data_IF_846455662542
#
_entry.id   IF_846455662542
#
_cell.length_a   1.000
_cell.length_b   1.000
_cell.length_c   1.000
_cell.angle_alpha   90.00
_cell.angle_beta   90.00
_cell.angle_gamma   90.00
#
_symmetry.space_group_name_H-M   'P 1'
#
loop_
_entity.id
_entity.type
_entity.pdbx_description
1 polymer ?
#
# COMPACT_ATOMS: atom_id res chain seq x y z
N UNK A 1 -5.10 0.86 -0.06
CA UNK A 1 -5.19 2.30 0.86
C UNK A 1 -3.85 2.16 1.56
N UNK A 2 -3.70 2.96 2.10
CA UNK A 2 -2.58 3.23 3.51
C UNK A 2 -2.67 1.90 4.48
N UNK A 3 -1.61 3.09 5.50
CA UNK A 3 -1.26 2.47 6.90
C UNK A 3 -2.85 2.05 7.42
N UNK A 4 -4.10 3.25 7.42
CA UNK A 4 -5.20 3.49 8.51
C UNK A 4 -6.20 2.14 7.59
N UNK A 5 -6.01 1.48 6.48
CA UNK A 5 -6.76 0.61 5.37
C UNK A 5 -5.75 -0.45 6.31
N UNK A 6 -4.80 -0.58 6.23
CA UNK A 6 -3.89 -1.99 6.77
C UNK A 6 -3.87 -1.99 8.42
N UNK A 7 -4.48 -1.22 9.43
CA UNK A 7 -4.54 -1.42 10.73
C UNK A 7 -5.64 -2.54 11.14
N UNK A 8 -5.04 -3.61 11.70
CA UNK A 8 -5.84 -5.03 11.88
C UNK A 8 -6.66 -4.58 13.29
N UNK A 9 -7.70 -5.58 12.82
CA UNK A 9 -8.92 -5.78 14.06
C UNK A 9 -8.45 -5.96 15.66
N UNK A 10 -7.13 -6.80 15.33
CA UNK A 10 -6.80 -7.17 16.78
C UNK A 10 -5.98 -5.48 17.76
N UNK A 11 -5.33 -4.79 16.46
CA UNK A 11 -5.24 -3.25 16.98
C UNK A 11 -6.18 -2.19 17.11
N UNK A 12 -7.62 -2.57 17.08
CA UNK A 12 -8.48 -1.91 17.17
C UNK A 12 -9.36 -1.77 17.89
N UNK A 13 -9.66 -1.16 18.67
CA UNK A 13 -10.62 -0.64 19.74
C UNK A 13 -11.33 -1.88 20.44
N UNK A 14 -11.76 -2.62 21.28
CA UNK A 14 -12.83 -3.93 21.22
C UNK A 14 -12.35 -5.17 20.90
N UNK A 15 -11.25 -5.00 20.50
CA UNK A 15 -10.98 -6.22 19.26
C UNK A 15 -11.35 -7.75 20.54
N UNK A 16 -11.22 -7.49 21.51
CA UNK A 16 -11.47 -9.21 22.28
C UNK A 16 -12.70 -9.38 22.34
N UNK A 17 -13.64 -8.90 21.65
CA UNK A 17 -15.01 -9.32 21.34
C UNK A 17 -15.20 -10.00 19.93
N UNK A 18 -14.32 -9.54 19.33
CA UNK A 18 -13.83 -10.41 17.84
C UNK A 18 -13.10 -11.45 17.92
N UNK A 19 -12.51 -12.03 18.93
CA UNK A 19 -11.89 -13.01 19.03
C UNK A 19 -12.71 -14.47 18.95
N UNK A 20 -13.58 -14.24 19.12
CA UNK A 20 -14.45 -15.28 19.11
C UNK A 20 -15.31 -15.67 17.80
N UNK A 21 -15.16 -14.31 16.91
CA UNK A 21 -15.89 -14.66 15.67
C UNK A 21 -15.76 -15.82 15.00
N UNK A 22 -16.89 -16.38 14.13
CA UNK A 22 -16.55 -17.50 13.24
C UNK A 22 -17.66 -17.15 12.28
N UNK A 23 -17.40 -16.37 11.33
CA UNK A 23 -18.42 -16.14 9.87
C UNK A 23 -18.18 -16.78 8.56
N UNK A 24 -18.20 -18.32 8.79
CA UNK A 24 -17.95 -18.72 7.50
C UNK A 24 -17.94 -18.12 6.19
N UNK A 25 -19.10 -17.34 6.12
CA UNK A 25 -19.81 -16.99 4.72
C UNK A 25 -18.88 -15.12 4.33
N UNK A 26 -18.13 -14.98 5.45
CA UNK A 26 -16.91 -13.94 5.12
C UNK A 26 -15.29 -14.75 4.64
N UNK A 27 -15.09 -14.20 3.65
CA UNK A 27 -13.77 -14.83 2.96
C UNK A 27 -13.16 -13.57 3.09
N UNK A 28 -11.63 -13.56 3.45
CA UNK A 28 -10.63 -12.66 3.29
C UNK A 28 -9.72 -13.45 2.54
N UNK A 29 -9.25 -12.52 1.13
CA UNK A 29 -8.03 -12.57 0.42
C UNK A 29 -7.05 -11.92 0.81
N UNK A 30 -6.17 -11.62 1.38
CA UNK A 30 -4.76 -11.22 1.68
C UNK A 30 -3.81 -11.44 1.09
N UNK A 31 -2.86 -10.80 0.72
CA UNK A 31 -1.22 -10.46 -0.02
C UNK A 31 -0.48 -9.75 0.72
N UNK A 32 0.56 -10.45 0.50
CA UNK A 32 1.98 -9.71 1.24
C UNK A 32 2.15 -8.01 0.49
N UNK A 33 2.74 -7.03 1.56
CA UNK A 33 3.33 -6.04 0.93
C UNK A 33 4.10 -6.14 -0.27
N UNK A 34 3.73 -6.01 -1.37
CA UNK A 34 4.62 -5.76 -2.85
C UNK A 34 4.60 -4.55 -3.67
N UNK A 35 6.04 -4.12 -4.30
CA UNK A 35 6.06 -3.47 -5.45
C UNK A 35 6.84 -3.76 -6.40
N UNK A 36 6.38 -3.60 -7.47
CA UNK A 36 7.50 -3.61 -8.94
C UNK A 36 7.24 -2.85 -9.78
N UNK A 37 8.13 -3.15 -10.51
CA UNK A 37 8.03 -2.25 -11.86
C UNK A 37 7.02 -2.13 -12.75
N UNK A 38 7.00 -3.58 -13.07
CA UNK A 38 6.28 -3.76 -14.63
C UNK A 38 4.85 -4.62 -13.87
N UNK A 39 4.02 -4.57 -14.49
CA UNK A 39 2.27 -5.68 -14.21
C UNK A 39 2.32 -6.82 -14.01
N UNK A 40 2.97 -7.56 -13.25
CA UNK A 40 2.59 -8.74 -12.40
C UNK A 40 1.24 -9.41 -13.02
N UNK A 41 1.01 -10.52 -13.51
CA UNK A 41 0.15 -11.53 -13.93
C UNK A 41 -0.53 -12.48 -12.91
N UNK A 42 0.29 -12.61 -11.75
CA UNK A 42 -0.11 -13.21 -10.59
C UNK A 42 0.42 -12.82 -9.44
N UNK A 43 -0.06 -13.18 -8.31
CA UNK A 43 0.74 -12.27 -6.72
C UNK A 43 1.74 -13.53 -6.75
N UNK A 44 3.10 -12.78 -6.10
CA UNK A 44 4.25 -13.68 -6.16
C UNK A 44 4.33 -14.74 -4.77
N UNK A 45 3.43 -14.31 -3.70
CA UNK A 45 3.48 -14.72 -2.28
C UNK A 45 2.53 -15.53 -1.84
N UNK A 46 3.18 -16.63 -1.33
CA UNK A 46 2.65 -17.88 -0.97
C UNK A 46 1.12 -17.38 0.27
N UNK A 47 1.31 -16.06 0.66
CA UNK A 47 0.09 -15.56 1.59
C UNK A 47 -1.28 -15.32 0.45
N UNK A 48 -1.20 -15.20 -0.30
CA UNK A 48 -2.41 -15.03 -1.27
C UNK A 48 -3.68 -15.80 -1.65
N UNK A 49 -3.93 -16.46 -0.69
CA UNK A 49 -5.25 -17.26 -0.57
C UNK A 49 -6.45 -16.92 0.10
N UNK A 50 -7.43 -17.21 -0.40
CA UNK A 50 -8.58 -17.09 0.63
C UNK A 50 -8.74 -17.96 1.47
N UNK A 51 -9.28 -17.24 2.52
CA UNK A 51 -9.43 -17.41 4.05
C UNK A 51 -10.42 -17.83 4.45
N UNK A 52 -11.07 -18.36 5.20
CA UNK A 52 -12.63 -18.09 6.01
C UNK A 52 -12.20 -17.46 7.14
N UNK A 53 -13.29 -16.24 7.08
CA UNK A 53 -13.18 -15.49 8.65
C UNK A 53 -13.68 -16.47 10.06
N UNK A 54 -12.40 -16.92 10.57
CA UNK A 54 -12.16 -17.54 11.66
C UNK A 54 -11.39 -16.64 12.61
N UNK A 55 -11.58 -16.74 14.04
CA UNK A 55 -11.20 -15.67 14.89
C UNK A 55 -9.48 -15.04 14.77
N UNK A 56 -8.50 -16.44 14.90
CA UNK A 56 -7.02 -15.57 13.75
C UNK A 56 -7.28 -14.87 12.35
N UNK A 57 -8.16 -15.35 11.35
CA UNK A 57 -7.84 -14.30 10.32
C UNK A 57 -9.06 -13.17 10.51
N UNK A 58 -9.61 -13.02 11.39
CA UNK A 58 -10.37 -12.12 11.75
C UNK A 58 -9.35 -11.18 12.49
N UNK A 59 -8.64 -11.60 13.09
CA UNK A 59 -7.46 -10.37 13.78
C UNK A 59 -6.94 -9.82 13.28
N UNK A 60 -6.09 -10.60 12.02
CA UNK A 60 -5.23 -10.35 11.27
C UNK A 60 -5.38 -8.95 10.09
N UNK A 61 -7.03 -9.10 9.92
CA UNK A 61 -7.65 -8.58 8.93
C UNK A 61 -7.64 -6.66 8.91
N UNK A 62 -7.67 -5.99 8.02
CA UNK A 62 -8.03 -4.76 8.31
C UNK A 62 -9.35 -4.48 9.05
N UNK A 63 -8.92 -3.63 10.11
CA UNK A 63 -10.35 -3.36 10.53
C UNK A 63 -11.17 -2.57 10.26
N UNK A 64 -11.27 -1.88 9.05
CA UNK A 64 -12.33 -1.20 8.58
C UNK A 64 -12.84 -2.06 7.34
N UNK A 65 -12.04 -2.97 6.63
CA UNK A 65 -12.84 -4.13 5.86
C UNK A 65 -13.16 -4.76 6.55
N UNK A 66 -12.58 -5.46 7.77
CA UNK A 66 -13.36 -6.34 8.60
C UNK A 66 -14.96 -6.04 8.64
N UNK A 67 -15.03 -4.61 9.75
CA UNK A 67 -15.89 -4.00 9.72
C UNK A 67 -17.42 -4.03 9.23
N UNK A 68 -16.78 -3.69 7.72
CA UNK A 68 -17.25 -3.27 6.40
C UNK A 68 -18.22 -4.42 5.81
N UNK A 69 -17.39 -5.52 5.66
CA UNK A 69 -17.67 -6.97 5.16
C UNK A 69 -18.53 -7.80 6.16
N UNK A 70 -18.23 -7.52 7.71
CA UNK A 70 -19.24 -8.31 7.98
C UNK A 70 -20.05 -7.31 8.48
N UNK A 71 -20.55 -6.16 8.51
CA UNK A 71 -21.84 -5.27 8.33
C UNK A 71 -22.81 -5.69 7.51
N UNK A 72 -22.55 -6.01 5.64
CA UNK A 72 -22.68 -6.04 5.07
C UNK A 72 -23.14 -7.46 4.65
N UNK A 73 -22.25 -8.48 5.56
CA UNK A 73 -23.06 -10.11 5.40
C UNK A 73 -24.20 -9.62 6.07
N UNK A 74 -24.26 -9.39 7.25
CA UNK A 74 -25.25 -9.36 8.49
C UNK A 74 -26.49 -8.53 7.99
N UNK A 75 -26.70 -7.43 7.49
CA UNK A 75 -28.01 -6.94 6.46
C UNK A 75 -28.03 -7.36 5.15
N UNK A 76 -27.61 -8.03 3.93
CA UNK A 76 -27.48 -8.43 3.32
C UNK A 76 -28.06 -9.98 3.13
N UNK A 77 -27.69 -10.79 3.95
CA UNK A 77 -27.54 -12.17 4.07
C UNK A 77 -27.23 -12.78 2.91
N UNK A 78 -26.06 -12.54 2.44
CA UNK A 78 -25.31 -13.12 1.04
C UNK A 78 -23.70 -13.42 1.46
N UNK A 79 -22.92 -13.92 1.20
CA UNK A 79 -21.64 -14.47 1.37
C UNK A 79 -21.17 -13.40 0.87
N UNK A 80 -20.07 -12.92 1.23
CA UNK A 80 -19.16 -11.31 1.77
C UNK A 80 -17.58 -12.40 0.88
N UNK A 81 -16.82 -11.61 0.04
CA UNK A 81 -15.44 -11.41 0.26
C UNK A 81 -15.09 -10.49 0.39
N UNK A 82 -14.11 -10.05 1.14
CA UNK A 82 -12.86 -9.06 0.67
C UNK A 82 -11.34 -9.21 0.29
N UNK A 83 -11.21 -8.34 -0.85
CA UNK A 83 -10.16 -8.84 -0.97
C UNK A 83 -9.31 -7.13 -0.77
N UNK A 84 -8.09 -7.74 0.14
CA UNK A 84 -7.69 -6.59 1.17
C UNK A 84 -6.13 -6.34 0.43
N UNK A 85 -6.08 -4.54 0.41
CA UNK A 85 -4.75 -4.43 -0.40
C UNK A 85 -4.27 -3.14 0.61
N UNK A 86 -3.83 -3.07 1.34
CA UNK A 86 -2.92 -2.02 2.18
C UNK A 86 -1.21 -2.30 2.26
N UNK A 87 -0.60 -0.37 2.01
CA UNK A 87 0.52 -0.58 2.13
C UNK A 87 0.88 0.82 2.72
N UNK A 88 1.62 0.48 4.08
CA UNK A 88 1.03 1.98 5.08
C UNK A 88 2.47 2.65 4.42
N UNK A 89 2.65 4.05 4.55
CA UNK A 89 3.24 4.98 4.01
C UNK A 89 3.56 5.46 2.21
N UNK A 90 2.56 4.89 1.57
CA UNK A 90 2.13 4.75 0.17
C UNK A 90 1.68 6.32 -0.29
N UNK A 91 1.97 7.13 -1.04
CA UNK A 91 1.13 7.73 -1.89
C UNK A 91 0.20 7.72 -3.08
N UNK A 92 -0.66 8.02 -3.45
CA UNK A 92 -1.58 7.48 -4.42
C UNK A 92 -0.87 7.54 -5.93
N UNK A 93 -0.12 7.81 -6.21
CA UNK A 93 0.29 7.62 -7.54
C UNK A 93 1.21 6.37 -7.68
N UNK A 94 1.47 5.93 -6.65
CA UNK A 94 2.05 4.16 -5.90
C UNK A 94 0.58 3.11 -6.83
N UNK A 95 -0.21 3.78 -6.57
CA UNK A 95 -1.86 2.47 -6.64
C UNK A 95 -2.24 3.30 -8.33
N UNK A 96 -1.94 3.97 -8.66
CA UNK A 96 -2.38 4.50 -10.36
C UNK A 96 -1.69 3.74 -11.43
N UNK A 97 -1.61 3.02 -12.13
CA UNK A 97 -0.98 2.68 -13.53
C UNK A 97 -0.21 3.82 -13.93
N UNK A 98 0.80 4.00 -14.46
CA UNK A 98 1.46 4.57 -15.23
C UNK A 98 0.61 5.46 -16.21
N UNK A 99 -0.17 4.80 -16.86
CA UNK A 99 -1.09 5.72 -18.50
C UNK A 99 -1.33 6.40 -18.17
N UNK A 100 -2.25 6.50 -16.84
CA UNK A 100 -2.83 8.00 -16.72
C UNK A 100 -2.39 8.95 -15.79
N UNK A 101 -1.43 8.57 -15.48
CA UNK A 101 -0.61 9.78 -14.76
C UNK A 101 0.63 10.25 -15.29
N UNK A 102 1.47 9.57 -16.74
CA UNK A 102 2.48 9.66 -16.79
C UNK A 102 2.44 11.25 -17.79
N UNK A 103 1.92 11.99 -18.18
CA UNK A 103 2.13 13.37 -18.70
C UNK A 103 1.20 14.18 -17.27
N UNK A 104 1.23 14.10 -16.25
CA UNK A 104 0.85 14.79 -15.21
C UNK A 104 2.35 15.15 -14.83
N UNK A 105 2.63 16.82 -14.85
CA UNK A 105 4.04 17.04 -14.41
C UNK A 105 4.15 17.41 -12.97
N UNK A 106 3.29 16.57 -11.57
CA UNK A 106 3.52 16.55 -10.50
C UNK A 106 4.02 14.65 -10.08
N UNK A 107 3.56 14.84 -10.82
CA UNK A 107 3.74 12.66 -10.70
C UNK A 107 5.11 13.00 -11.73
N UNK A 108 5.70 13.42 -12.77
CA UNK A 108 6.72 13.31 -13.09
C UNK A 108 7.87 13.94 -12.27
N UNK A 109 7.68 15.11 -11.60
CA UNK A 109 8.37 15.66 -10.35
C UNK A 109 9.04 14.81 -9.45
N UNK A 110 7.76 14.48 -8.83
CA UNK A 110 7.91 13.49 -7.89
C UNK A 110 8.21 12.07 -8.29
N UNK A 111 7.98 11.11 -9.17
CA UNK A 111 9.21 10.38 -10.27
C UNK A 111 10.75 10.53 -10.21
N UNK A 112 11.08 11.91 -10.38
CA UNK A 112 12.59 12.34 -10.81
C UNK A 112 13.34 12.91 -9.76
N UNK A 113 12.18 12.99 -8.29
CA UNK A 113 12.79 13.39 -7.39
C UNK A 113 13.32 11.93 -6.33
N UNK A 114 12.77 10.85 -6.84
CA UNK A 114 13.21 9.36 -6.28
C UNK A 114 14.01 8.75 -7.17
N UNK A 115 14.18 9.09 -8.43
CA UNK A 115 15.14 8.81 -9.22
C UNK A 115 16.34 9.52 -8.52
N UNK A 116 16.90 10.90 -8.46
CA UNK A 116 17.63 11.19 -7.78
C UNK A 116 18.34 10.87 -6.50
N UNK A 117 17.21 10.76 -5.67
CA UNK A 117 17.12 10.04 -3.97
C UNK A 117 17.79 9.02 -4.62
N UNK A 118 17.43 7.95 -5.44
CA UNK A 118 18.00 6.77 -5.30
C UNK A 118 19.58 6.59 -5.94
N UNK A 119 19.79 7.57 -6.43
CA UNK A 119 21.35 7.35 -7.59
C UNK A 119 22.32 8.14 -6.59
N UNK A 120 21.59 8.93 -5.65
CA UNK A 120 22.82 9.42 -5.25
C UNK A 120 22.82 9.14 -3.92
N UNK A 121 21.85 7.95 -3.29
CA UNK A 121 22.02 6.75 -2.16
C UNK A 121 23.13 5.62 -3.08
N UNK A 122 22.84 5.46 -3.94
CA UNK A 122 23.58 4.22 -4.64
C UNK A 122 25.02 4.84 -5.03
N UNK A 123 25.43 6.34 -5.01
CA UNK A 123 27.01 6.87 -5.03
C UNK A 123 27.52 6.56 -3.67
N UNK A 124 26.62 7.09 -2.74
CA UNK A 124 27.19 7.07 -1.49
C UNK A 124 27.49 5.01 -1.07
N UNK A 125 26.67 4.28 -1.25
CA UNK A 125 26.62 2.85 -1.07
C UNK A 125 27.58 2.35 -1.92
N UNK A 126 28.58 2.97 -2.62
CA UNK A 126 29.41 2.32 -3.81
C UNK A 126 30.63 2.41 -3.29
N UNK A 127 30.70 3.27 -2.05
CA UNK A 127 32.51 3.48 -1.37
C UNK A 127 32.04 2.69 -0.28
N UNK A 128 30.44 2.72 0.47
CA UNK A 128 30.21 1.84 1.86
C UNK A 128 30.26 0.90 1.66
N UNK A 129 30.01 0.50 0.13
CA UNK A 129 30.06 -0.92 0.24
C UNK A 129 31.62 -1.40 -0.03
N UNK A 130 32.15 -0.89 -1.12
CA UNK A 130 33.65 -1.20 -1.17
C UNK A 130 34.39 -1.43 0.20
N UNK A 131 34.35 -0.25 1.11
CA UNK A 131 34.81 -0.27 2.41
C UNK A 131 34.42 -1.80 3.14
N UNK A 132 32.77 -2.38 3.21
CA UNK A 132 32.37 -3.20 3.67
C UNK A 132 32.75 -4.35 2.74
N UNK A 133 32.78 -4.80 1.76
CA UNK A 133 33.71 -5.87 1.18
C UNK A 133 34.86 -6.01 1.53
N UNK A 134 35.62 -4.90 1.02
CA UNK A 134 37.19 -4.96 1.97
C UNK A 134 37.29 -5.50 3.17
N UNK A 135 36.18 -5.12 4.03
CA UNK A 135 36.35 -5.82 5.85
C UNK A 135 36.09 -6.93 5.85
N UNK A 136 34.89 -7.42 5.14
CA UNK A 136 34.33 -9.05 4.59
C UNK A 136 35.75 -9.87 4.47
N UNK A 137 36.21 -9.58 3.02
CA UNK A 137 37.62 -10.18 2.38
C UNK A 137 38.10 -10.43 4.14
N UNK A 138 38.94 -9.72 4.60
CA UNK A 138 39.27 -9.44 5.43
C UNK A 138 39.38 -10.53 6.81
N UNK A 139 37.60 -10.21 7.36
CA UNK A 139 37.10 -10.84 8.59
C UNK A 139 37.40 -12.91 7.32
N UNK A 140 36.86 -13.15 6.61
CA UNK A 140 37.39 -13.94 5.88
C UNK A 140 38.34 -14.87 6.01
N UNK A 141 39.34 -14.23 5.58
CA UNK A 141 40.81 -14.42 5.43
C UNK A 141 40.94 -15.09 6.88
N UNK A 142 40.93 -13.95 7.84
CA UNK A 142 41.01 -14.55 9.02
C UNK A 142 40.23 -15.78 9.83
N UNK A 143 39.20 -15.84 9.15
CA UNK A 143 38.26 -17.07 9.58
C UNK A 143 38.65 -18.09 9.02
N UNK A 144 39.21 -18.05 7.63
CA UNK A 144 39.70 -19.08 7.16
C UNK A 144 41.15 -19.53 8.15
N UNK A 145 41.92 -18.77 8.16
CA UNK A 145 43.51 -19.42 8.77
C UNK A 145 43.04 -19.84 10.24
N UNK A 146 41.74 -19.90 11.10
CA UNK A 146 41.41 -20.04 12.51
C UNK A 146 40.73 -21.67 12.32
N UNK A 147 40.18 -21.87 10.79
CA UNK A 147 39.81 -23.42 10.59
C UNK A 147 41.35 -24.11 10.52
N UNK A 148 41.46 -23.44 9.96
CA UNK A 148 42.73 -24.51 8.87
C UNK A 148 43.65 -24.71 10.25
N UNK A 149 43.82 -23.76 11.41
CA UNK A 149 44.16 -24.75 12.84
C UNK A 149 43.79 -25.26 13.35
N UNK A 150 42.64 -25.49 13.12
CA UNK A 150 41.75 -26.43 13.97
C UNK A 150 40.22 -26.10 14.97
N UNK A 151 40.54 -24.64 14.87
CA UNK A 151 39.55 -23.70 15.40
C UNK A 151 38.35 -23.97 15.78
N UNK A 152 37.48 -24.35 16.58
CA UNK A 152 36.44 -24.31 16.72
C UNK A 152 35.48 -23.15 16.62
N UNK A 153 34.53 -22.67 15.33
CA UNK A 153 34.03 -21.43 15.98
C UNK A 153 32.22 -21.28 15.74
N UNK A 154 31.62 -20.90 17.03
CA UNK A 154 30.31 -20.80 17.62
C UNK A 154 29.84 -19.61 16.67
N UNK A 155 28.91 -20.03 16.11
CA UNK A 155 28.16 -18.84 15.54
C UNK A 155 28.87 -17.96 14.29
N UNK A 156 29.74 -18.52 13.76
CA UNK A 156 30.37 -17.96 12.46
C UNK A 156 29.74 -17.52 11.32
N UNK A 157 29.18 -18.46 11.09
CA UNK A 157 28.19 -18.21 9.94
C UNK A 157 27.04 -17.34 9.38
N UNK A 158 26.66 -16.53 10.96
CA UNK A 158 25.84 -15.15 10.87
C UNK A 158 26.61 -14.20 10.57
N UNK A 159 28.16 -14.20 11.28
CA UNK A 159 28.53 -12.72 10.99
C UNK A 159 29.30 -12.85 9.81
N UNK A 160 29.35 -13.47 8.67
CA UNK A 160 30.07 -13.88 7.69
C UNK A 160 29.50 -13.58 6.52
N UNK A 161 27.44 -12.91 6.64
CA UNK A 161 27.15 -12.63 5.46
C UNK A 161 28.16 -11.62 4.62
N UNK A 162 28.08 -11.99 3.46
CA UNK A 162 28.56 -10.46 2.13
C UNK A 162 27.41 -9.79 2.39
N UNK A 163 27.81 -8.36 2.04
CA UNK A 163 27.14 -7.28 1.96
C UNK A 163 26.10 -7.43 1.13
N UNK A 164 25.05 -7.20 1.50
CA UNK A 164 23.94 -7.15 0.75
C UNK A 164 23.89 -6.13 -0.41
N UNK A 165 24.18 -6.30 -1.30
CA UNK A 165 23.86 -5.53 -3.15
C UNK A 165 22.71 -5.05 -3.10
N UNK A 166 21.95 -4.02 -2.25
CA UNK A 166 20.93 -3.41 -3.25
C UNK A 166 21.02 -3.04 -4.32
N UNK A 167 20.30 -3.44 -5.15
CA UNK A 167 20.32 -3.01 -7.10
C UNK A 167 19.25 -1.83 -7.06
N UNK A 168 20.14 -1.04 -7.45
CA UNK A 168 19.45 0.26 -8.05
C UNK A 168 18.60 0.37 -8.49
N UNK A 169 17.72 -0.31 -9.29
CA UNK A 169 16.46 -1.12 -9.93
C UNK A 169 15.09 -1.02 -8.86
N UNK A 170 15.27 -1.51 -7.68
CA UNK A 170 14.29 -1.26 -7.19
C UNK A 170 13.81 -0.33 -6.50
N UNK A 171 13.58 1.06 -7.25
CA UNK A 171 12.22 2.40 -7.14
C UNK A 171 11.51 1.70 -5.94
N UNK A 172 11.17 2.07 -4.63
CA UNK A 172 10.16 1.66 -4.02
C UNK A 172 8.91 1.54 -3.77
N UNK A 173 8.03 0.99 -2.84
CA UNK A 173 6.31 1.50 -2.98
C UNK A 173 5.82 3.04 -3.20
N UNK A 174 6.63 3.85 -3.16
CA UNK A 174 6.78 5.08 -3.32
C UNK A 174 6.70 5.59 -4.56
N UNK A 175 7.34 5.25 -5.90
CA UNK A 175 7.50 5.42 -6.93
C UNK A 175 6.18 5.07 -7.58
N UNK A 176 6.09 5.71 -8.73
CA UNK A 176 5.08 6.00 -9.29
C UNK A 176 4.65 4.07 -9.89
N UNK A 177 3.22 3.40 -10.10
CA UNK A 177 2.64 2.30 -10.44
C UNK A 177 3.47 1.03 -9.89
N UNK A 178 4.43 1.24 -9.11
CA UNK A 178 4.93 -0.13 -8.30
C UNK A 178 3.83 -0.55 -7.34
N UNK A 179 2.62 0.17 -7.05
CA UNK A 179 1.92 -1.06 -5.74
C UNK A 179 0.68 -1.48 -6.85
N UNK A 180 0.52 -0.53 -7.65
CA UNK A 180 -1.02 -0.82 -8.88
C UNK A 180 -0.10 -2.26 -9.82
N UNK A 181 1.26 -2.47 -10.37
CA UNK A 181 1.92 -3.35 -11.17
C UNK A 181 1.80 -4.40 -9.98
N UNK A 182 1.95 -4.37 -8.89
CA UNK A 182 2.14 -6.20 -8.02
C UNK A 182 1.04 -6.14 -7.17
N UNK A 183 0.13 -5.15 -6.82
CA UNK A 183 -0.35 -5.77 -5.81
C UNK A 183 -2.09 -5.75 -6.39
N UNK A 184 -2.64 -4.62 -7.39
CA UNK A 184 -3.87 -4.46 -7.88
C UNK A 184 -3.85 -4.90 -9.19
N UNK A 185 -2.81 -5.22 -10.24
CA UNK A 185 -2.98 -6.04 -11.77
C UNK A 185 -3.77 -7.07 -11.60
N UNK A 186 -2.30 -7.83 -10.29
CA UNK A 186 -2.92 -9.40 -10.30
C UNK A 186 -4.26 -10.20 -9.99
N UNK A 187 -5.29 -8.98 -9.12
CA UNK A 187 -6.19 -9.25 -8.87
C UNK A 187 -7.57 -7.95 -9.83
N UNK A 188 -7.23 -7.99 -10.66
CA UNK A 188 -8.51 -7.58 -11.94
C UNK A 188 -8.99 -8.07 -12.77
N UNK A 189 -8.97 -9.57 -12.73
CA UNK A 189 -9.59 -10.70 -13.42
C UNK A 189 -10.85 -11.17 -12.33
N UNK A 190 -10.55 -10.94 -10.52
CA UNK A 190 -11.76 -11.10 -10.06
C UNK A 190 -12.81 -10.47 -10.32
N UNK A 191 -14.12 -10.65 -10.31
CA UNK A 191 -15.04 -9.85 -9.91
C UNK A 191 -15.48 -9.29 -8.36
N UNK A 192 -16.03 -7.68 -8.62
CA UNK A 192 -15.48 -6.97 -7.38
C UNK A 192 -17.07 -6.47 -7.63
N UNK A 193 -17.66 -5.92 -6.52
CA UNK A 193 -19.20 -5.06 -6.04
C UNK A 193 -18.87 -3.86 -5.70
N UNK A 194 -17.78 -3.59 -5.26
CA UNK A 194 -17.35 -2.41 -5.21
C UNK A 194 -15.49 -1.83 -3.98
N UNK A 195 -15.36 -0.99 -4.09
CA UNK A 195 -13.97 -0.39 -3.67
C UNK A 195 -14.68 0.45 -2.22
N UNK A 196 -13.77 -0.31 -1.05
CA UNK A 196 -13.26 0.92 -0.13
C UNK A 196 -11.92 1.12 0.18
N UNK A 197 -11.35 2.61 0.24
CA UNK A 197 -10.54 3.23 0.47
C UNK A 197 -10.22 4.06 1.08
N UNK A 198 -8.91 4.28 1.84
CA UNK A 198 -8.23 4.88 3.01
C UNK A 198 -7.08 4.85 2.89
N UNK A 199 -6.80 6.26 2.16
CA UNK A 199 -5.73 6.70 1.60
C UNK A 199 -5.54 8.38 1.61
N UNK A 200 -4.66 8.85 1.99
CA UNK A 200 -4.70 10.42 1.65
C UNK A 200 -3.17 10.98 1.98
N UNK A 201 -2.76 10.65 3.44
CA UNK A 201 -1.93 11.44 4.18
C UNK A 201 -0.58 11.21 3.63
N UNK A 202 -0.25 10.76 3.23
CA UNK A 202 1.23 10.77 2.14
C UNK A 202 0.93 12.15 0.96
N UNK A 203 -0.03 11.97 0.83
CA UNK A 203 -0.53 13.17 -0.42
C UNK A 203 -0.74 13.98 -0.04
N UNK A 204 -0.65 14.78 1.60
CA UNK A 204 -0.97 15.89 2.50
C UNK A 204 -0.02 16.57 3.07
N UNK A 205 1.04 16.41 2.65
CA UNK A 205 2.39 16.89 2.72
C UNK A 205 2.44 19.00 2.88
N UNK A 206 1.77 18.98 1.82
CA UNK A 206 2.08 20.53 1.10
C UNK A 206 0.15 20.78 0.21
N UNK A 207 -0.34 22.21 0.48
CA UNK A 207 -1.71 22.58 -0.13
C UNK A 207 -1.44 22.27 -1.79
N UNK A 208 -0.51 22.18 -2.13
CA UNK A 208 -0.91 22.16 -3.58
C UNK A 208 -0.86 20.73 -4.12
N UNK A 209 -0.16 19.77 -3.08
CA UNK A 209 -0.36 18.02 -3.45
C UNK A 209 -1.97 17.53 -2.61
N UNK A 210 -2.38 18.32 -1.52
CA UNK A 210 -3.54 17.90 -1.10
C UNK A 210 -5.02 18.30 -2.06
N UNK A 211 -4.76 19.63 -3.06
CA UNK A 211 -5.70 20.22 -3.99
C UNK A 211 -5.30 19.24 -5.11
N UNK A 212 -4.25 18.81 -5.83
CA UNK A 212 -3.92 17.72 -6.68
C UNK A 212 -4.67 16.29 -6.54
N UNK A 213 -4.44 15.90 -5.21
CA UNK A 213 -5.06 14.98 -5.17
C UNK A 213 -7.20 14.32 -5.10
N UNK A 214 -7.54 15.46 -5.74
CA UNK A 214 -9.09 15.35 -6.11
C UNK A 214 -8.95 14.61 -7.57
N UNK A 215 -8.15 15.60 -8.54
CA UNK A 215 -7.91 15.03 -9.67
C UNK A 215 -7.20 13.32 -9.64
N UNK A 216 -5.97 13.06 -8.99
CA UNK A 216 -5.22 11.66 -8.97
C UNK A 216 -6.70 10.83 -8.39
N UNK A 217 -7.09 10.87 -7.56
CA UNK A 217 -8.58 9.79 -7.24
C UNK A 217 -9.09 9.77 -7.73
N UNK A 218 -9.66 10.84 -9.05
CA UNK A 218 -10.89 10.88 -9.67
C UNK A 218 -10.33 9.92 -11.07
N UNK A 219 -9.45 9.99 -11.21
CA UNK A 219 -8.65 9.57 -12.50
C UNK A 219 -8.53 7.96 -11.89
N UNK A 220 -8.16 7.65 -11.13
CA UNK A 220 -7.91 6.27 -10.52
C UNK A 220 -9.34 5.76 -10.10
N UNK A 221 -10.46 6.23 -10.12
CA UNK A 221 -11.70 5.92 -9.32
C UNK A 221 -12.25 5.41 -11.32
N UNK A 222 -12.15 6.23 -12.02
CA UNK A 222 -12.44 6.38 -13.30
C UNK A 222 -11.94 5.11 -14.25
N UNK A 223 -10.60 4.62 -13.66
CA UNK A 223 -9.24 3.81 -14.39
C UNK A 223 -10.02 2.71 -14.11
N UNK A 224 -10.22 2.12 -12.58
CA UNK A 224 -10.69 1.15 -11.84
C UNK A 224 -12.09 0.28 -12.38
N UNK A 225 -12.87 1.55 -12.46
CA UNK A 225 -14.24 1.04 -13.04
C UNK A 225 -14.17 0.64 -14.50
N UNK A 226 -13.62 1.20 -15.27
CA UNK A 226 -13.41 1.16 -17.12
C UNK A 226 -12.62 -0.22 -16.88
N UNK A 227 -11.73 -0.44 -16.18
CA UNK A 227 -10.83 -1.70 -16.06
C UNK A 227 -11.72 -2.95 -15.57
N UNK A 228 -11.95 -2.81 -14.65
CA UNK A 228 -12.91 -3.88 -14.03
C UNK A 228 -14.00 -4.54 -15.14
N UNK A 229 -14.65 -3.39 -15.71
CA UNK A 229 -15.88 -3.36 -16.01
C UNK A 229 -15.12 -4.38 -17.54
N UNK A 230 -14.18 -3.44 -18.21
CA UNK A 230 -13.94 -4.27 -19.76
C UNK A 230 -13.08 -6.12 -19.38
N UNK A 231 -12.58 -5.87 -18.33
CA UNK A 231 -11.71 -7.45 -17.77
C UNK A 231 -12.84 -8.46 -17.58
N UNK A 232 -14.01 -7.96 -17.03
CA UNK A 232 -15.35 -8.51 -16.45
C UNK A 232 -15.72 -9.39 -18.00
N UNK A 233 -16.07 -8.58 -19.02
CA UNK A 233 -16.77 -8.44 -19.97
C UNK A 233 -18.51 -7.75 -19.96
N UNK A 234 -18.03 -6.96 -18.95
CA UNK A 234 -19.24 -6.00 -18.74
C UNK A 234 -19.91 -6.54 -17.53
N UNK A 235 -19.75 -7.44 -16.54
CA UNK A 235 -20.48 -8.33 -15.77
C UNK A 235 -19.85 -7.53 -14.27
N UNK A 236 -18.76 -6.88 -14.30
CA UNK A 236 -18.96 -5.97 -13.25
C UNK A 236 -19.31 -3.98 -13.80
N UNK A 237 -20.38 -3.65 -13.28
CA UNK A 237 -20.86 -2.56 -13.14
C UNK A 237 -19.54 -1.01 -13.88
N UNK A 238 -19.45 -0.61 -14.46
CA UNK A 238 -19.17 0.74 -15.09
C UNK A 238 -18.81 1.39 -13.78
N UNK A 239 -19.61 1.53 -13.02
CA UNK A 239 -20.66 2.90 -12.02
C UNK A 239 -20.04 1.80 -10.52
N UNK A 240 -19.45 0.70 -10.29
CA UNK A 240 -19.52 0.29 -9.06
C UNK A 240 -19.37 1.39 -8.08
N UNK A 241 -19.89 0.88 -6.89
CA UNK A 241 -19.68 1.55 -5.79
C UNK A 241 -18.18 2.08 -5.31
N UNK A 242 -17.96 3.24 -4.79
CA UNK A 242 -16.16 3.38 -4.67
C UNK A 242 -16.58 4.57 -3.32
N UNK A 243 -16.08 3.81 -2.08
CA UNK A 243 -16.23 4.33 -1.08
C UNK A 243 -15.10 4.83 -0.33
N UNK A 244 -14.79 5.86 0.09
CA UNK A 244 -13.58 6.67 0.76
C UNK A 244 -13.81 7.49 2.10
N UNK A 245 -13.12 7.10 2.49
CA UNK A 245 -12.80 7.86 4.21
C UNK A 245 -12.04 9.01 4.43
N UNK A 246 -12.65 9.86 4.66
CA UNK A 246 -12.22 11.20 5.00
C UNK A 246 -10.72 11.03 5.83
N UNK A 247 -9.73 11.73 5.42
CA UNK A 247 -8.51 11.89 6.94
C UNK A 247 -8.63 12.31 7.61
N UNK A 248 -8.84 11.49 9.33
CA UNK A 248 -8.49 12.35 10.78
C UNK A 248 -8.33 13.60 10.86
N UNK A 249 -8.43 14.42 11.96
CA UNK A 249 -8.02 15.07 12.20
C UNK A 249 -7.00 14.59 13.32
N UNK A 250 -5.31 15.11 12.75
CA UNK A 250 -4.22 14.76 13.17
C UNK A 250 -3.61 15.70 14.48
N UNK A 251 -3.87 16.82 14.29
CA UNK A 251 -3.34 18.23 14.20
C UNK A 251 -4.14 18.02 15.88
N UNK A 252 -2.97 18.72 17.00
CA UNK A 252 -4.21 18.88 18.16
C UNK A 252 -5.04 20.44 17.97
N UNK A 253 -6.41 20.74 18.58
CA UNK A 253 -7.29 21.22 18.10
C UNK A 253 -6.82 23.03 18.28
N UNK A 254 -7.38 23.71 16.97
CA UNK A 254 -6.67 25.22 17.09
C UNK A 254 -7.57 25.86 17.66
N UNK A 255 -7.07 27.03 18.43
CA UNK A 255 -7.93 27.88 18.68
C UNK A 255 -8.05 29.25 17.75
N UNK A 256 -7.68 29.16 16.77
CA UNK A 256 -7.69 30.58 15.62
C UNK A 256 -7.75 29.32 14.61
N UNK A 257 -8.71 29.96 13.51
CA UNK A 257 -8.61 29.65 12.14
C UNK A 257 -7.29 29.78 11.56
N UNK A 258 -6.55 28.99 10.74
CA UNK A 258 -5.49 28.84 10.18
C UNK A 258 -5.75 28.63 8.32
N UNK A 259 -5.00 29.46 7.48
CA UNK A 259 -4.76 29.65 6.52
C UNK A 259 -3.65 29.21 5.56
N UNK A 260 -3.56 29.21 4.53
CA UNK A 260 -2.64 28.82 4.06
C UNK A 260 -1.73 27.30 4.21
N UNK A 261 -0.25 27.13 3.99
CA UNK A 261 0.24 26.22 3.84
C UNK A 261 0.27 25.58 5.31
N UNK A 262 -0.94 25.34 6.43
CA UNK A 262 -0.15 24.46 6.98
C UNK A 262 -2.07 24.22 7.52
N UNK A 263 -2.61 24.70 6.17
CA UNK A 263 -4.17 23.93 6.37
C UNK A 263 -4.31 23.06 4.88
N UNK A 264 -2.85 22.00 5.12
CA UNK A 264 -2.64 20.86 3.54
C UNK A 264 -3.32 19.81 4.07
N UNK A 265 -4.29 19.35 5.52
CA UNK A 265 -5.10 17.95 5.98
C UNK A 265 -6.34 19.03 5.88
N UNK A 266 -6.97 20.13 6.04
CA UNK A 266 -7.85 20.64 5.84
C UNK A 266 -7.99 21.24 3.87
N UNK A 267 -7.51 21.33 3.14
CA UNK A 267 -7.02 20.69 1.57
C UNK A 267 -7.41 19.63 1.64
N UNK A 268 -7.28 18.56 2.01
CA UNK A 268 -6.84 17.19 1.81
C UNK A 268 -8.71 16.60 2.04
N UNK A 269 -9.09 16.86 3.04
CA UNK A 269 -10.31 16.38 3.11
C UNK A 269 -11.08 17.52 2.00
N UNK A 270 -11.13 18.81 2.25
CA UNK A 270 -12.11 19.27 0.99
C UNK A 270 -11.64 18.74 -0.29
N UNK A 271 -10.88 18.35 -0.94
CA UNK A 271 -10.47 17.69 -2.23
C UNK A 271 -11.37 17.01 -2.08
N UNK A 272 -11.31 15.74 -0.97
CA UNK A 272 -12.10 14.35 -0.61
C UNK A 272 -13.82 14.87 -0.83
N UNK A 273 -13.89 15.78 -0.21
CA UNK A 273 -15.72 16.07 -0.33
C UNK A 273 -15.93 16.77 -1.76
N UNK A 274 -14.81 17.33 -2.44
CA UNK A 274 -15.80 17.57 -4.28
C UNK A 274 -15.47 16.86 -4.79
N UNK A 275 -14.86 15.42 -4.49
CA UNK A 275 -15.04 14.14 -5.08
C UNK A 275 -16.09 13.29 -4.86
N UNK A 276 -16.82 13.71 -3.46
CA UNK A 276 -18.06 12.52 -3.38
C UNK A 276 -19.28 13.32 -3.99
N UNK A 277 -18.93 14.57 -4.43
CA UNK A 277 -20.06 15.77 -5.21
C UNK A 277 -19.98 15.15 -6.51
N UNK A 278 -18.87 15.21 -7.01
CA UNK A 278 -19.02 15.50 -8.61
C UNK A 278 -18.79 13.99 -9.24
N UNK A 279 -18.34 12.83 -8.56
CA UNK A 279 -17.98 11.53 -8.88
C UNK A 279 -19.48 10.87 -8.70
N UNK A 280 -20.10 10.53 -9.66
CA UNK A 280 -21.73 9.44 -9.79
C UNK A 280 -20.80 8.08 -8.51
N UNK A 281 -22.18 7.61 -7.59
CA UNK A 281 -21.46 6.68 -7.18
C UNK A 281 -20.32 6.26 -6.25
N UNK A 282 -20.01 7.51 -5.76
CA UNK A 282 -18.92 7.26 -4.64
C UNK A 282 -19.60 7.82 -3.27
N UNK A 283 -19.18 7.63 -2.32
CA UNK A 283 -19.71 8.44 -0.89
C UNK A 283 -18.06 8.43 -0.02
N UNK A 284 -18.63 9.38 0.54
CA UNK A 284 -17.64 9.78 1.71
C UNK A 284 -17.86 9.52 3.31
N UNK A 285 -16.90 8.58 4.20
CA UNK A 285 -17.39 8.48 5.56
C UNK A 285 -16.15 9.26 6.51
#
# INVERSE_FOLDING_TARGET
GQSNMGWSVANSFEAEGESKVNLPHLRIYRSAREHWHEPLGENRDRLSQWKRCDPKSAAETSAVAYYFGKKLHEELKIPVGIIQRAYAGTPIEGWMPWEIQKDDLRTQAHRQRLIDFAERRSRNQGETKAKALAGFKKELAEYNTKIDAGQTMKNAFRQLMPPTITRPGTLGHQYPANIYNAMIYPVRPYGIRGIIWYQGERNSKDVPQAVHYQSQLTWLIGYYRNSWHRLSGGHVPKDFPFQFTQLPSWNPPQNKPVEGLEASWAASRESMSLIDNEVPNTSMA
#
